data_IF_687829660440
#
_entry.id   IF_687829660440
#
_cell.length_a   1.000
_cell.length_b   1.000
_cell.length_c   1.000
_cell.angle_alpha   90.00
_cell.angle_beta   90.00
_cell.angle_gamma   90.00
#
_symmetry.space_group_name_H-M   'P 1'
#
loop_
_entity.id
_entity.type
_entity.pdbx_description
1 polymer ?
#
# COMPACT_ATOMS: atom_id res chain seq x y z
N UNK A 1 28.70 -25.88 -43.83
CA UNK A 1 27.47 -25.98 -42.46
C UNK A 1 27.29 -26.47 -41.56
N UNK A 2 27.47 -27.53 -41.37
CA UNK A 2 27.78 -28.45 -40.62
C UNK A 2 28.60 -28.16 -38.94
N UNK A 3 29.75 -27.70 -39.38
CA UNK A 3 30.69 -27.53 -38.39
C UNK A 3 29.96 -25.94 -37.45
N UNK A 4 29.45 -25.17 -38.28
CA UNK A 4 29.18 -24.33 -37.30
C UNK A 4 28.23 -24.34 -36.39
N UNK A 5 27.02 -25.30 -36.67
CA UNK A 5 26.17 -25.73 -36.88
C UNK A 5 26.63 -26.58 -34.77
N UNK A 6 27.25 -27.56 -34.87
CA UNK A 6 28.14 -27.81 -33.96
C UNK A 6 28.77 -27.31 -32.97
N UNK A 7 29.60 -26.04 -32.97
CA UNK A 7 29.70 -24.75 -32.25
C UNK A 7 29.39 -24.14 -31.76
N UNK A 8 27.83 -23.58 -32.33
CA UNK A 8 26.42 -23.53 -31.76
C UNK A 8 25.93 -23.78 -30.63
N UNK A 9 25.58 -24.82 -31.41
CA UNK A 9 25.09 -25.65 -30.23
C UNK A 9 26.19 -26.23 -28.67
N UNK A 10 27.49 -26.83 -28.87
CA UNK A 10 28.36 -26.76 -27.59
C UNK A 10 28.33 -25.77 -27.35
N UNK A 11 28.16 -24.49 -27.51
CA UNK A 11 28.63 -23.24 -26.62
C UNK A 11 27.21 -23.08 -25.96
N UNK A 12 25.84 -23.38 -26.95
CA UNK A 12 24.53 -22.90 -25.92
C UNK A 12 24.35 -24.26 -25.03
N UNK A 13 24.53 -25.22 -25.27
CA UNK A 13 24.81 -26.70 -23.95
C UNK A 13 25.77 -26.31 -23.04
N UNK A 14 26.87 -25.52 -23.21
CA UNK A 14 27.31 -25.13 -21.65
C UNK A 14 26.90 -23.86 -21.11
N UNK A 15 26.46 -22.65 -21.98
CA UNK A 15 25.69 -21.63 -21.02
C UNK A 15 24.91 -22.11 -20.62
N UNK A 16 23.90 -23.00 -21.05
CA UNK A 16 22.66 -23.50 -20.28
C UNK A 16 23.47 -24.63 -19.40
N UNK A 17 24.45 -25.46 -19.13
CA UNK A 17 24.95 -26.42 -17.82
C UNK A 17 25.29 -24.66 -16.74
N UNK A 18 25.70 -23.85 -17.09
CA UNK A 18 26.15 -22.59 -16.24
C UNK A 18 25.15 -21.94 -15.67
N UNK A 19 24.25 -21.53 -16.15
CA UNK A 19 22.74 -21.00 -15.67
C UNK A 19 21.47 -21.79 -15.07
N UNK A 20 21.77 -22.83 -15.72
CA UNK A 20 20.72 -23.61 -14.79
C UNK A 20 20.17 -23.96 -13.72
N UNK A 21 21.60 -23.95 -12.69
CA UNK A 21 21.37 -23.75 -11.28
C UNK A 21 20.99 -22.59 -11.08
N UNK A 22 21.55 -21.39 -11.31
CA UNK A 22 21.07 -20.05 -11.64
C UNK A 22 19.51 -19.85 -11.58
N UNK A 23 18.88 -20.47 -12.93
CA UNK A 23 17.53 -20.10 -13.46
C UNK A 23 16.63 -21.01 -12.19
N UNK A 24 17.27 -22.45 -12.22
CA UNK A 24 16.53 -23.32 -11.02
C UNK A 24 16.56 -22.32 -9.28
N UNK A 25 17.69 -22.17 -8.97
CA UNK A 25 17.42 -21.14 -7.72
C UNK A 25 16.49 -19.56 -7.90
N UNK A 26 16.55 -18.89 -9.19
CA UNK A 26 15.51 -18.28 -9.64
C UNK A 26 14.48 -18.54 -9.08
N UNK A 27 13.70 -19.75 -10.38
CA UNK A 27 12.65 -20.09 -9.62
C UNK A 27 11.77 -21.23 -9.16
N UNK A 28 12.80 -21.88 -7.92
CA UNK A 28 12.28 -22.66 -7.11
C UNK A 28 12.63 -21.52 -5.42
N UNK A 29 13.61 -20.89 -5.57
CA UNK A 29 13.48 -19.96 -4.33
C UNK A 29 13.11 -18.38 -4.62
N UNK A 30 13.27 -17.55 -5.25
CA UNK A 30 13.55 -16.45 -4.88
C UNK A 30 12.15 -16.26 -5.76
N UNK A 31 11.52 -16.64 -6.84
CA UNK A 31 9.82 -16.36 -7.01
C UNK A 31 8.98 -16.62 -6.05
N UNK A 32 8.98 -17.55 -5.49
CA UNK A 32 8.13 -18.51 -4.21
C UNK A 32 8.37 -17.61 -3.42
N UNK A 33 9.55 -17.39 -2.89
CA UNK A 33 9.66 -15.83 -1.71
C UNK A 33 9.46 -14.62 -1.74
N UNK A 34 9.76 -14.09 -2.62
CA UNK A 34 9.13 -12.80 -3.65
C UNK A 34 7.50 -12.64 -3.56
N UNK A 35 6.86 -14.09 -4.30
CA UNK A 35 5.06 -14.38 -4.61
C UNK A 35 4.82 -13.97 -2.85
N UNK A 36 5.24 -15.15 -1.77
CA UNK A 36 4.79 -15.60 -0.26
C UNK A 36 5.08 -14.84 0.63
N UNK A 37 6.36 -14.39 0.82
CA UNK A 37 6.53 -13.71 1.89
C UNK A 37 7.09 -12.63 2.11
N UNK A 38 7.52 -11.87 1.12
CA UNK A 38 7.60 -10.14 0.96
C UNK A 38 8.13 -9.73 -0.28
N UNK A 39 7.74 -8.42 -0.68
CA UNK A 39 7.48 -8.28 -1.64
C UNK A 39 7.65 -6.56 -1.42
N UNK A 40 8.23 -5.67 -2.48
CA UNK A 40 8.26 -4.50 -2.45
C UNK A 40 7.76 -3.73 -4.09
N UNK A 41 7.13 -2.61 -3.59
CA UNK A 41 6.28 -1.77 -4.91
C UNK A 41 6.63 -0.29 -5.07
N UNK A 42 6.98 -0.03 -5.73
CA UNK A 42 6.88 1.43 -5.95
C UNK A 42 5.44 1.98 -6.11
N UNK A 43 5.44 3.01 -5.29
CA UNK A 43 4.20 3.66 -5.05
C UNK A 43 3.87 5.10 -6.50
N UNK A 44 3.21 4.65 -7.31
CA UNK A 44 3.07 5.67 -8.68
C UNK A 44 1.89 7.25 -8.45
N UNK A 45 1.25 7.01 -7.04
CA UNK A 45 -0.14 7.96 -6.68
C UNK A 45 0.07 8.79 -5.51
N UNK A 46 -0.17 9.89 -5.18
CA UNK A 46 -0.39 10.53 -3.81
C UNK A 46 -1.89 10.25 -3.25
N UNK A 47 -2.02 8.96 -3.32
CA UNK A 47 -3.32 8.39 -2.29
C UNK A 47 -3.06 8.08 -1.20
N UNK A 48 -1.81 8.04 -0.86
CA UNK A 48 -1.25 7.83 0.48
C UNK A 48 -0.65 8.68 1.00
N UNK A 49 -0.84 10.38 -0.02
CA UNK A 49 -0.06 11.21 0.77
C UNK A 49 -0.90 12.13 2.16
N UNK A 50 -0.08 12.33 3.25
CA UNK A 50 1.38 12.76 3.55
C UNK A 50 2.44 11.33 3.69
N UNK A 51 1.64 10.21 4.43
CA UNK A 51 2.34 9.20 4.82
C UNK A 51 3.40 8.22 3.96
N UNK A 52 3.31 8.02 2.77
CA UNK A 52 3.98 7.27 2.04
C UNK A 52 3.50 8.69 0.71
N UNK A 53 4.42 9.02 -0.02
CA UNK A 53 4.41 9.94 -1.44
C UNK A 53 5.22 9.20 -2.73
N UNK A 54 4.46 9.78 -3.87
CA UNK A 54 5.01 9.56 -5.08
C UNK A 54 6.49 9.32 -5.16
N UNK A 55 6.90 8.02 -5.38
CA UNK A 55 8.40 7.72 -5.99
C UNK A 55 9.31 7.05 -4.67
N UNK A 56 8.18 7.00 -3.65
CA UNK A 56 8.58 5.87 -2.27
C UNK A 56 8.63 4.22 -2.97
N UNK A 57 9.48 3.46 -2.49
CA UNK A 57 9.85 1.87 -2.40
C UNK A 57 9.19 1.52 -1.27
N UNK A 58 8.30 1.05 -1.19
CA UNK A 58 7.44 0.15 0.29
C UNK A 58 8.03 -1.43 0.25
N UNK A 59 8.03 -1.55 1.58
CA UNK A 59 8.23 -3.27 1.49
C UNK A 59 6.60 -3.69 2.44
N UNK A 60 6.58 -4.52 1.87
CA UNK A 60 5.60 -5.18 2.04
C UNK A 60 5.22 -6.77 2.88
N UNK A 61 5.02 -6.61 4.00
CA UNK A 61 4.66 -8.29 4.44
C UNK A 61 3.98 -8.74 4.43
N UNK A 62 3.81 -9.86 3.91
CA UNK A 62 3.22 -10.64 3.09
C UNK A 62 2.64 -11.68 4.20
N UNK A 63 3.47 -12.55 5.01
CA UNK A 63 3.04 -12.71 6.26
C UNK A 63 2.35 -12.37 7.50
N UNK A 64 2.30 -10.93 7.13
CA UNK A 64 1.81 -10.31 8.59
C UNK A 64 0.12 -10.98 8.70
N UNK A 65 -0.42 -11.68 7.75
CA UNK A 65 -1.87 -12.05 7.40
C UNK A 65 -2.23 -13.19 7.42
N UNK A 66 -1.38 -13.98 6.46
CA UNK A 66 -1.33 -15.73 5.86
C UNK A 66 0.18 -15.83 5.12
N UNK A 67 0.26 -17.56 5.31
CA UNK A 67 0.85 -17.72 3.94
C UNK A 67 0.54 -17.84 3.24
N UNK A 68 0.66 -17.59 1.64
CA UNK A 68 -0.21 -18.08 0.75
C UNK A 68 0.53 -19.21 -0.41
N UNK A 69 0.04 -19.63 -0.89
CA UNK A 69 0.68 -20.18 -2.21
C UNK A 69 1.11 -19.71 -2.97
N UNK A 70 2.63 -19.93 -3.79
CA UNK A 70 2.88 -18.77 -4.36
C UNK A 70 2.21 -18.51 -6.11
N UNK A 71 2.30 -17.12 -6.22
CA UNK A 71 1.46 -16.58 -7.91
C UNK A 71 0.33 -16.92 -7.89
N UNK A 72 -0.99 -17.11 -6.31
CA UNK A 72 -2.15 -17.41 -6.22
C UNK A 72 -2.35 -16.46 -5.06
N UNK A 73 -4.18 -16.50 -4.86
CA UNK A 73 -4.40 -15.65 -3.15
C UNK A 73 -4.82 -16.58 -2.55
N UNK A 74 -4.44 -18.05 -2.99
CA UNK A 74 -5.28 -18.96 -1.70
C UNK A 74 -4.60 -19.21 -0.92
N UNK A 75 -4.61 -18.75 0.29
CA UNK A 75 -4.10 -18.87 1.39
C UNK A 75 -3.90 -20.33 2.12
N UNK A 76 -2.63 -20.65 2.15
CA UNK A 76 -2.12 -22.03 3.07
C UNK A 76 -2.85 -22.24 4.42
N UNK A 77 -2.25 -20.88 5.08
CA UNK A 77 -2.51 -20.81 6.40
C UNK A 77 -2.67 -19.37 6.87
N UNK A 78 -3.41 -19.43 8.00
CA UNK A 78 -4.25 -17.98 8.37
C UNK A 78 -3.84 -17.72 9.69
N UNK A 79 -3.18 -16.82 10.49
CA UNK A 79 -2.60 -16.44 11.85
C UNK A 79 -3.23 -15.13 11.70
N UNK A 80 -3.63 -14.25 10.98
CA UNK A 80 -4.00 -12.80 11.77
C UNK A 80 -5.06 -11.81 11.10
N UNK A 81 -6.02 -10.77 11.15
CA UNK A 81 -6.61 -10.00 10.11
C UNK A 81 -5.73 -8.72 10.47
N UNK A 82 -6.35 -8.15 9.17
CA UNK A 82 -6.00 -6.68 9.10
C UNK A 82 -6.38 -6.01 10.02
N UNK A 83 -5.38 -5.09 11.07
CA UNK A 83 -5.64 -4.42 12.27
C UNK A 83 -6.36 -2.94 11.80
N UNK A 84 -7.00 -2.01 12.71
CA UNK A 84 -7.33 -0.43 12.39
C UNK A 84 -6.35 0.12 12.40
N UNK A 85 -5.79 0.85 11.67
CA UNK A 85 -5.12 1.83 11.27
C UNK A 85 -3.88 1.11 10.33
N UNK A 86 -3.64 -0.41 10.52
CA UNK A 86 -2.60 -0.87 9.50
C UNK A 86 -2.71 -0.43 7.61
N UNK A 87 -1.70 0.25 7.35
CA UNK A 87 -1.43 0.15 6.05
C UNK A 87 -1.28 -1.25 5.18
N UNK A 88 -2.33 -1.64 4.12
CA UNK A 88 -2.56 -2.74 3.62
C UNK A 88 -2.30 -2.63 2.22
N UNK A 89 -1.67 -3.33 1.87
CA UNK A 89 -1.70 -3.72 0.14
C UNK A 89 -2.59 -4.93 -0.11
N UNK A 90 -3.73 -4.80 -1.02
CA UNK A 90 -4.25 -4.81 -1.30
C UNK A 90 -5.03 -4.94 -2.86
N UNK A 91 -5.92 -6.09 -3.28
CA UNK A 91 -6.72 -5.66 -4.76
C UNK A 91 -7.42 -5.17 -4.63
N UNK A 92 -8.29 -4.13 -5.54
CA UNK A 92 -9.46 -3.36 -5.90
C UNK A 92 -10.94 -4.64 -5.90
N UNK A 93 -11.57 -4.72 -5.26
CA UNK A 93 -12.68 -4.93 -5.77
C UNK A 93 -13.47 -4.58 -7.40
N UNK A 94 -13.09 -3.94 -8.01
CA UNK A 94 -13.62 -3.12 -8.85
C UNK A 94 -13.31 -3.83 -10.11
N UNK A 95 -11.79 -3.38 -10.37
CA UNK A 95 -11.09 -3.57 -11.28
C UNK A 95 -9.91 -4.30 -11.12
N UNK A 96 -9.46 -5.38 -9.89
CA UNK A 96 -7.90 -6.29 -9.42
C UNK A 96 -6.91 -4.81 -9.31
N UNK A 97 -6.91 -3.75 -9.14
CA UNK A 97 -5.85 -3.01 -9.16
C UNK A 97 -5.09 -3.20 -8.20
N UNK A 98 -3.54 -3.36 -7.87
CA UNK A 98 -3.21 -3.13 -6.60
C UNK A 98 -3.21 -1.91 -6.02
N UNK A 99 -3.76 -1.51 -4.96
CA UNK A 99 -4.02 -0.43 -3.85
C UNK A 99 -2.92 -0.60 -2.92
N UNK A 100 -2.58 0.25 -2.50
CA UNK A 100 -2.15 0.98 -0.83
C UNK A 100 -3.16 1.67 -0.04
N UNK A 101 -3.41 1.32 1.27
CA UNK A 101 -4.78 2.04 2.10
C UNK A 101 -4.67 1.88 3.05
N UNK A 102 -4.97 2.47 4.12
CA UNK A 102 -5.41 2.32 5.68
C UNK A 102 -6.49 1.40 5.57
N UNK A 103 -6.81 0.32 6.64
CA UNK A 103 -7.90 -0.20 7.28
C UNK A 103 -8.52 1.21 8.21
N UNK A 104 -9.59 1.42 7.90
CA UNK A 104 -10.12 2.37 8.91
C UNK A 104 -11.03 1.55 9.45
N UNK A 105 -12.11 0.60 8.97
CA UNK A 105 -13.12 0.00 9.29
C UNK A 105 -13.23 -1.03 9.39
N UNK A 106 -13.23 -2.09 10.48
CA UNK A 106 -13.43 -3.68 11.16
C UNK A 106 -14.54 -4.34 10.85
N UNK A 107 -14.83 -5.74 10.36
CA UNK A 107 -16.26 -6.03 10.75
C UNK A 107 -17.01 -5.84 11.86
N UNK A 108 -18.16 -5.35 11.88
CA UNK A 108 -19.65 -4.93 12.63
C UNK A 108 -18.88 -3.69 12.84
N UNK A 109 -17.99 -2.65 12.38
CA UNK A 109 -17.83 -1.05 12.77
C UNK A 109 -18.90 -0.41 12.19
N UNK A 110 -19.28 0.85 12.66
CA UNK A 110 -20.56 1.90 11.81
C UNK A 110 -19.47 2.44 11.50
N UNK A 111 -19.37 3.16 10.24
CA UNK A 111 -18.64 4.17 10.09
C UNK A 111 -19.05 5.28 9.02
N UNK A 112 -18.73 6.69 9.59
CA UNK A 112 -19.42 7.68 9.16
C UNK A 112 -18.28 8.90 8.98
N UNK A 113 -18.30 9.92 7.80
CA UNK A 113 -17.72 10.54 7.91
C UNK A 113 -18.39 11.95 7.84
N UNK A 114 -17.86 13.10 7.97
CA UNK A 114 -18.75 14.46 8.25
C UNK A 114 -17.63 15.60 7.92
N UNK A 115 -17.78 16.17 6.70
CA UNK A 115 -16.63 17.15 6.19
C UNK A 115 -15.28 16.72 6.96
N UNK A 116 -14.99 15.44 6.32
CA UNK A 116 -13.34 14.60 6.41
C UNK A 116 -13.33 14.55 7.55
N UNK A 117 -13.96 14.86 8.85
CA UNK A 117 -14.11 13.96 10.17
C UNK A 117 -14.69 12.69 10.24
N UNK A 118 -14.39 11.71 10.60
CA UNK A 118 -14.28 10.52 10.66
C UNK A 118 -15.31 10.06 12.08
N UNK A 119 -16.19 9.20 12.40
CA UNK A 119 -16.91 8.99 13.67
C UNK A 119 -16.74 7.14 13.26
N UNK A 120 -16.20 6.52 14.09
CA UNK A 120 -16.33 4.96 14.50
C UNK A 120 -17.17 5.15 15.45
N UNK A 121 -18.20 3.99 14.99
CA UNK A 121 -19.02 3.41 16.30
C UNK A 121 -19.77 4.60 17.02
N UNK A 122 -19.95 5.76 16.15
CA UNK A 122 -20.38 7.10 16.95
C UNK A 122 -19.55 7.54 17.62
N UNK A 123 -18.60 7.32 18.27
CA UNK A 123 -17.10 8.29 18.59
C UNK A 123 -16.43 9.09 17.47
N UNK A 124 -16.44 10.22 17.47
CA UNK A 124 -15.61 11.03 16.50
C UNK A 124 -14.50 10.93 16.63
N UNK A 125 -13.85 10.82 15.84
CA UNK A 125 -12.17 10.77 16.07
C UNK A 125 -11.28 12.13 16.40
N UNK A 126 -10.46 12.00 17.14
CA UNK A 126 -9.51 13.35 17.70
C UNK A 126 -8.49 13.72 16.44
N UNK A 127 -8.60 14.80 16.05
CA UNK A 127 -7.48 15.56 15.76
C UNK A 127 -6.54 16.77 15.96
N UNK A 128 -4.82 16.43 15.33
CA UNK A 128 -4.29 17.01 16.34
C UNK A 128 -3.78 18.25 15.40
N UNK A 129 -2.73 19.06 15.68
CA UNK A 129 -1.74 19.65 14.47
C UNK A 129 -0.72 18.62 14.06
N UNK A 130 -0.83 18.84 12.89
CA UNK A 130 0.33 17.68 12.16
C UNK A 130 1.94 18.58 12.62
N UNK A 131 3.23 18.34 12.85
CA UNK A 131 4.30 18.83 12.57
C UNK A 131 4.98 19.24 11.18
N UNK A 132 5.15 20.83 10.92
CA UNK A 132 5.72 20.59 9.50
C UNK A 132 6.88 19.70 8.54
N UNK A 133 7.24 18.99 9.95
CA UNK A 133 8.55 17.75 9.04
C UNK A 133 7.80 16.62 8.95
N UNK A 134 6.59 16.34 9.02
CA UNK A 134 6.16 15.38 8.45
C UNK A 134 5.70 15.49 6.59
N UNK A 135 5.72 16.82 6.56
CA UNK A 135 4.52 16.93 5.09
C UNK A 135 6.32 17.75 4.00
N UNK A 136 7.72 17.85 4.67
CA UNK A 136 8.43 18.44 3.71
C UNK A 136 9.11 17.69 2.88
N UNK A 137 8.35 16.45 3.04
CA UNK A 137 9.03 15.83 1.11
C UNK A 137 7.40 15.87 0.05
N UNK A 138 6.82 16.58 0.68
CA UNK A 138 5.66 16.59 -0.20
C UNK A 138 5.93 18.02 -1.41
N UNK A 139 5.45 18.05 -2.46
CA UNK A 139 5.27 18.69 -3.49
C UNK A 139 5.06 20.42 -2.77
N UNK A 140 5.92 21.41 -3.12
CA UNK A 140 5.53 22.39 -2.70
C UNK A 140 3.81 22.98 -2.68
N UNK A 141 3.51 23.38 -3.98
CA UNK A 141 1.96 23.18 -4.72
C UNK A 141 0.89 22.31 -3.51
N UNK A 142 1.52 21.11 -3.01
CA UNK A 142 0.55 20.82 -2.50
C UNK A 142 0.20 20.70 -0.82
N UNK A 143 1.79 21.04 -0.35
CA UNK A 143 1.70 22.02 0.71
C UNK A 143 1.28 23.19 1.08
N UNK A 144 0.67 24.18 0.02
CA UNK A 144 0.56 25.12 0.19
C UNK A 144 -1.07 24.65 0.09
N UNK A 145 -1.45 24.52 -0.79
CA UNK A 145 -2.50 24.25 -1.35
C UNK A 145 -3.62 23.10 -0.39
N UNK A 146 -3.03 22.51 0.38
CA UNK A 146 -3.84 21.55 1.55
C UNK A 146 -3.76 21.60 2.77
N UNK A 147 -5.04 21.22 3.83
CA UNK A 147 -4.69 21.07 5.21
C UNK A 147 -4.52 20.00 5.84
N UNK A 148 -3.58 19.86 6.46
CA UNK A 148 -2.53 18.57 7.47
C UNK A 148 -3.84 18.74 8.67
N UNK A 149 -3.52 17.22 9.33
CA UNK A 149 -3.72 17.16 10.84
C UNK A 149 -3.09 15.36 10.97
N UNK A 150 -3.45 15.21 12.40
CA UNK A 150 -2.78 14.26 12.88
C UNK A 150 -4.07 13.36 13.23
N UNK A 151 -4.66 12.29 12.51
CA UNK A 151 -6.08 11.77 13.00
C UNK A 151 -5.50 10.46 14.21
N UNK A 152 -6.08 10.51 15.45
CA UNK A 152 -5.96 9.53 16.47
C UNK A 152 -6.93 8.24 16.20
N UNK A 153 -6.67 7.18 15.27
CA UNK A 153 -6.91 6.44 15.02
C UNK A 153 -6.87 4.83 16.23
N UNK A 154 -7.80 5.38 17.91
CA UNK A 154 -7.50 4.03 18.57
C UNK A 154 -6.14 3.75 18.92
N UNK A 155 -5.38 5.08 19.57
CA UNK A 155 -4.52 5.43 19.95
C UNK A 155 -3.28 5.54 18.66
N UNK A 156 -3.40 4.96 17.89
CA UNK A 156 -2.43 5.23 16.74
C UNK A 156 -2.46 5.83 15.63
N UNK A 157 -1.38 7.15 16.20
CA UNK A 157 -1.22 8.59 15.25
C UNK A 157 -1.14 8.45 13.57
N UNK A 158 -1.61 8.86 12.92
CA UNK A 158 -0.97 9.46 11.44
C UNK A 158 -1.35 10.50 11.02
N UNK A 159 -0.26 10.74 9.95
CA UNK A 159 -1.08 12.17 9.00
C UNK A 159 -1.98 11.85 8.17
N UNK A 160 -2.81 12.91 7.92
CA UNK A 160 -3.97 12.90 6.86
C UNK A 160 -3.95 14.32 6.41
N UNK A 161 -4.34 14.55 4.81
CA UNK A 161 -4.43 15.45 4.44
C UNK A 161 -5.70 15.69 3.67
N UNK A 162 -6.02 16.92 3.21
CA UNK A 162 -7.23 16.98 2.20
C UNK A 162 -6.74 18.42 1.69
N UNK A 163 -7.38 18.79 0.45
CA UNK A 163 -6.91 19.70 -0.33
C UNK A 163 -8.44 20.26 -1.03
N UNK A 164 -8.90 21.37 -0.22
CA UNK A 164 -10.20 21.86 -0.61
C UNK A 164 -10.53 22.38 -2.44
N UNK A 165 -9.62 22.76 -2.99
CA UNK A 165 -9.91 23.19 -3.89
C UNK A 165 -10.33 22.24 -5.43
N UNK A 166 -9.89 20.18 -4.75
CA UNK A 166 -10.18 19.19 -5.55
C UNK A 166 -11.66 19.08 -4.43
N UNK A 167 -12.93 19.01 -6.13
CA UNK A 167 -13.90 18.95 -6.27
C UNK A 167 -14.24 17.85 -5.93
N UNK A 168 -14.80 17.11 -4.70
CA UNK A 168 -15.02 15.38 -4.27
C UNK A 168 -16.67 15.73 -3.39
N UNK A 169 -17.59 15.01 -3.69
CA UNK A 169 -18.50 14.45 -2.80
C UNK A 169 -18.97 13.94 -1.50
N UNK A 170 -17.41 13.10 -1.88
CA UNK A 170 -16.43 12.27 -0.27
C UNK A 170 -16.40 12.44 0.68
N UNK A 171 -16.82 13.73 0.91
CA UNK A 171 -16.20 14.46 2.27
C UNK A 171 -16.58 13.96 2.94
N UNK A 172 -18.14 13.72 2.86
CA UNK A 172 -19.17 13.17 3.67
C UNK A 172 -20.13 11.95 3.50
N UNK A 173 -20.31 11.02 4.04
CA UNK A 173 -21.33 10.33 3.75
C UNK A 173 -21.52 9.48 5.24
N UNK A 174 -23.03 8.53 4.73
CA UNK A 174 -23.91 8.80 6.26
C UNK A 174 -23.48 7.30 6.62
N UNK A 175 -23.72 6.57 7.77
CA UNK A 175 -23.67 5.32 8.73
C UNK A 175 -23.39 4.20 7.76
N UNK A 176 -22.23 3.34 7.86
CA UNK A 176 -22.33 2.47 7.26
C UNK A 176 -21.59 1.00 8.25
N UNK A 177 -21.92 0.27 8.07
CA UNK A 177 -21.98 -1.16 8.86
C UNK A 177 -21.07 -2.14 7.92
N UNK A 178 -19.91 -2.28 8.19
CA UNK A 178 -18.96 -3.17 7.91
C UNK A 178 -19.16 -4.54 7.39
N UNK A 179 -19.65 -4.81 7.01
CA UNK A 179 -20.04 -6.75 6.91
C UNK A 179 -18.70 -7.40 6.93
N UNK A 180 -19.36 -8.65 7.85
CA UNK A 180 -18.67 -9.52 8.28
C UNK A 180 -17.41 -10.10 7.19
N UNK A 181 -16.79 -10.49 7.32
CA UNK A 181 -15.16 -11.10 6.76
C UNK A 181 -15.25 -9.87 5.77
N UNK A 182 -15.59 -8.46 5.56
CA UNK A 182 -14.60 -7.06 4.79
C UNK A 182 -14.23 -6.10 6.13
N UNK A 183 -13.66 -5.25 5.23
CA UNK A 183 -13.47 -3.43 5.86
C UNK A 183 -13.23 -2.38 5.04
N UNK A 184 -12.93 -1.76 5.67
CA UNK A 184 -13.31 -0.52 5.18
C UNK A 184 -11.89 0.16 5.15
N UNK A 185 -11.49 0.84 3.68
CA UNK A 185 -10.21 1.00 3.95
C UNK A 185 -9.88 2.65 3.35
N UNK A 186 -9.31 3.35 3.58
CA UNK A 186 -9.46 4.57 2.92
C UNK A 186 -7.93 5.44 2.49
N UNK A 187 -7.49 6.43 1.66
CA UNK A 187 -6.56 6.84 1.95
C UNK A 187 -6.08 8.42 2.77
N UNK A 188 -5.22 8.03 3.02
CA UNK A 188 -4.42 9.31 4.13
C UNK A 188 -4.56 10.61 3.64
N UNK A 189 -4.59 10.52 1.75
CA UNK A 189 -4.89 11.83 0.95
C UNK A 189 -6.63 11.65 0.95
N UNK A 190 -7.09 12.57 1.62
CA UNK A 190 -8.51 12.23 2.00
C UNK A 190 -9.67 12.73 0.71
N UNK A 191 -8.69 13.69 0.13
CA UNK A 191 -9.42 14.27 -1.31
C UNK A 191 -9.28 13.76 -2.75
N UNK A 192 -8.03 13.33 -2.31
CA UNK A 192 -7.52 12.41 -3.45
C UNK A 192 -7.33 10.59 -3.74
N UNK A 193 -8.00 10.08 -3.29
CA UNK A 193 -8.18 8.67 -2.87
C UNK A 193 -9.18 8.47 -3.06
N UNK A 194 -9.20 6.98 -4.61
CA UNK A 194 -9.99 6.39 -4.52
C UNK A 194 -9.95 4.91 -3.57
N UNK A 195 -10.75 4.70 -3.14
CA UNK A 195 -11.16 3.76 -1.71
C UNK A 195 -12.69 3.59 -1.63
N UNK A 196 -12.57 3.01 -0.30
CA UNK A 196 -14.08 2.35 -0.09
C UNK A 196 -15.11 3.31 -0.05
N UNK A 197 -14.84 4.40 0.27
CA UNK A 197 -15.93 5.35 -0.51
C UNK A 197 -16.74 5.42 -1.50
N UNK A 198 -15.54 5.11 -2.86
CA UNK A 198 -16.16 4.90 -3.96
C UNK A 198 -16.48 2.67 -4.41
N UNK A 199 -15.75 2.17 -3.99
CA UNK A 199 -15.57 0.95 -4.46
C UNK A 199 -16.61 -0.05 -3.09
N UNK A 200 -17.04 0.48 -2.21
CA UNK A 200 -17.22 0.16 -1.14
C UNK A 200 -16.46 -0.92 -0.01
N UNK A 201 -17.01 -2.28 0.44
CA UNK A 201 -16.12 -2.84 1.50
C UNK A 201 -14.69 -3.60 0.54
N UNK A 202 -14.04 -3.87 1.38
CA UNK A 202 -13.24 -4.90 0.88
C UNK A 202 -12.96 -6.13 1.49
N UNK A 203 -13.34 -7.36 0.60
CA UNK A 203 -13.13 -8.68 1.53
C UNK A 203 -11.65 -9.15 2.06
N UNK A 204 -11.72 -10.01 3.08
CA UNK A 204 -10.42 -10.27 3.78
C UNK A 204 -9.91 -11.25 2.56
N UNK A 205 -10.22 -11.64 1.53
CA UNK A 205 -9.04 -12.60 0.71
C UNK A 205 -8.22 -11.12 -0.20
N UNK A 206 -8.76 -10.59 -0.70
CA UNK A 206 -8.24 -9.14 -1.32
C UNK A 206 -7.05 -8.87 -0.43
N UNK A 207 -6.58 -9.09 0.94
CA UNK A 207 -5.75 -8.45 1.44
C UNK A 207 -4.34 -9.33 1.30
N UNK A 208 -3.21 -8.56 0.28
CA UNK A 208 -2.00 -9.40 0.06
C UNK A 208 -0.69 -9.26 1.17
N UNK A 209 -0.67 -7.90 2.26
CA UNK A 209 -0.65 -7.90 2.89
C UNK A 209 0.05 -6.68 3.65
N UNK A 210 0.74 -6.18 4.72
CA UNK A 210 0.94 -4.79 5.56
C UNK A 210 2.03 -3.73 5.10
N UNK A 211 1.83 -3.07 4.46
CA UNK A 211 3.20 -2.35 4.40
C UNK A 211 3.78 -1.74 5.52
N UNK A 212 5.11 -1.77 5.89
CA UNK A 212 5.89 -1.27 7.12
C UNK A 212 6.64 -0.13 6.97
N UNK A 213 7.55 -0.36 6.06
CA UNK A 213 8.82 0.55 5.87
C UNK A 213 8.73 1.37 4.56
N UNK A 214 9.24 2.67 4.37
CA UNK A 214 9.99 3.03 2.99
C UNK A 214 10.98 2.42 2.84
N UNK A 215 11.56 1.84 1.76
CA UNK A 215 12.93 1.10 1.41
C UNK A 215 14.19 2.33 0.97
N UNK A 216 13.70 3.13 0.14
CA UNK A 216 14.13 4.48 -0.78
C UNK A 216 13.05 5.33 -1.47
N UNK A 217 13.41 6.28 -1.51
CA UNK A 217 12.67 7.43 -1.80
C UNK A 217 13.04 8.33 -2.76
N UNK A 218 12.57 8.43 -3.92
CA UNK A 218 13.09 9.32 -5.22
C UNK A 218 12.25 10.26 -5.38
N UNK A 219 12.55 11.43 -5.96
CA UNK A 219 11.89 12.90 -6.15
C UNK A 219 11.57 12.74 -7.91
N UNK A 220 10.27 11.94 -8.33
CA UNK A 220 10.05 11.74 -9.86
C UNK A 220 10.14 13.39 -10.77
N UNK A 221 9.55 14.52 -9.82
CA UNK A 221 9.91 15.41 -10.09
C UNK A 221 11.18 16.10 -10.52
N UNK A 222 12.10 16.19 -9.59
CA UNK A 222 13.24 16.44 -9.41
C UNK A 222 14.67 15.48 -9.73
N UNK A 223 13.96 15.27 -11.42
CA UNK A 223 15.46 13.84 -12.01
C UNK A 223 15.70 13.05 -11.10
N UNK A 224 14.60 12.69 -10.46
CA UNK A 224 15.12 11.16 -9.44
C UNK A 224 15.61 11.49 -8.04
N UNK A 225 15.89 12.44 -7.42
CA UNK A 225 17.01 12.95 -6.52
C UNK A 225 16.81 12.17 -5.51
N UNK A 226 17.32 11.82 -4.63
CA UNK A 226 16.97 10.74 -3.41
C UNK A 226 16.75 11.68 -2.36
N UNK A 227 15.39 11.03 -1.91
CA UNK A 227 14.75 11.88 -0.65
C UNK A 227 15.66 11.09 0.65
N UNK A 228 16.61 11.15 1.08
CA UNK A 228 17.44 10.25 2.31
C UNK A 228 17.00 9.94 2.93
N UNK A 229 15.96 11.50 4.17
CA UNK A 229 15.47 11.52 5.18
C UNK A 229 14.31 10.40 5.11
N UNK A 230 13.53 9.43 4.37
CA UNK A 230 12.68 8.41 4.19
C UNK A 230 13.21 7.89 4.17
N UNK A 231 14.32 7.03 3.59
CA UNK A 231 15.02 5.90 3.77
C UNK A 231 14.86 4.88 4.90
N UNK A 232 14.75 3.78 4.69
CA UNK A 232 13.89 3.25 6.25
C UNK A 232 13.27 2.96 6.97
N UNK A 233 12.60 4.38 6.60
CA UNK A 233 11.42 5.02 7.35
C UNK A 233 10.05 4.04 7.63
N UNK A 234 9.73 3.85 9.01
CA UNK A 234 8.54 2.95 9.60
C UNK A 234 7.51 4.09 8.99
N UNK A 235 6.37 2.79 8.86
CA UNK A 235 5.29 3.41 8.05
C UNK A 235 4.19 2.87 9.57
N UNK A 236 4.73 2.71 10.52
CA UNK A 236 3.73 2.24 12.31
C UNK A 236 3.73 3.39 12.70
#
# INVERSE_FOLDING_TARGET
MNNINNIITRFLKNQWKEWRISILFLAFFVIPMKSSLADWNWVPTGSMNPTIVEGDLVYVNKLAYDLRFPLTLHSLKHWSDPERGDISVLFSPEDDARLVKRVIGLPGDRIEMKNNVLFINGQRLEYSELSETNIKDLMSDLRHHSIFAEENLDGRKHAVMSTPSIPTNKRSFGNVTVPEGHYFVMGDNRDNSKDSRYFGFVERKLFIGKATNVIVSFNKLDKYQPRFGRFFTSLN
#
